data_IF_774134605822
#
_entry.id   IF_774134605822
#
_cell.length_a   1.000
_cell.length_b   1.000
_cell.length_c   1.000
_cell.angle_alpha   90.00
_cell.angle_beta   90.00
_cell.angle_gamma   90.00
#
_symmetry.space_group_name_H-M   'P 1'
#
loop_
_entity.id
_entity.type
_entity.pdbx_description
1 polymer ?
#
# COMPACT_ATOMS: atom_id res chain seq x y z
N UNK A 1 -12.27 -3.49 -5.83
CA UNK A 1 -12.13 -2.23 -5.72
C UNK A 1 -11.28 -1.94 -6.55
N UNK A 2 -11.36 -0.82 -7.68
CA UNK A 2 -9.79 -0.11 -8.51
C UNK A 2 -8.96 0.05 -7.30
N UNK A 3 -7.86 -0.65 -7.67
CA UNK A 3 -6.93 -0.12 -6.86
C UNK A 3 -6.38 0.91 -7.46
N UNK A 4 -6.05 2.15 -6.57
CA UNK A 4 -5.55 3.07 -6.66
C UNK A 4 -4.26 3.44 -5.47
N UNK A 5 -4.36 2.93 -4.20
CA UNK A 5 -3.35 2.98 -3.46
C UNK A 5 -2.80 1.51 -2.86
N UNK A 6 -1.82 1.63 -2.59
CA UNK A 6 -1.45 0.32 -1.90
C UNK A 6 -1.44 0.72 -0.64
N UNK A 7 -1.67 0.35 0.29
CA UNK A 7 -0.96 0.08 1.82
C UNK A 7 -0.24 -1.03 2.10
N UNK A 8 1.38 -0.75 2.67
CA UNK A 8 2.29 -1.26 2.87
C UNK A 8 2.71 -0.95 4.71
N UNK A 9 1.99 -2.46 5.25
CA UNK A 9 2.46 -2.48 6.68
C UNK A 9 3.42 -2.97 7.06
N UNK A 10 4.84 -2.86 7.35
CA UNK A 10 5.71 -3.19 7.57
C UNK A 10 5.81 -3.71 9.26
N UNK A 11 5.98 -5.28 9.13
CA UNK A 11 5.61 -6.17 10.46
C UNK A 11 7.10 -6.20 11.00
N UNK A 12 8.23 -5.65 10.60
CA UNK A 12 9.42 -5.82 11.09
C UNK A 12 9.90 -3.76 11.81
N UNK A 13 9.39 -2.81 11.19
CA UNK A 13 9.47 -2.16 12.07
C UNK A 13 7.84 -1.19 12.53
N UNK A 14 6.97 -1.54 12.08
CA UNK A 14 5.61 -0.80 12.44
C UNK A 14 5.19 0.02 11.65
N UNK A 15 6.15 0.52 10.83
CA UNK A 15 5.70 1.38 9.26
C UNK A 15 5.13 1.24 8.74
N UNK A 16 3.94 2.26 8.29
CA UNK A 16 2.92 2.52 7.13
C UNK A 16 3.58 3.27 6.30
N UNK A 17 3.41 2.40 4.89
CA UNK A 17 3.56 3.18 3.67
C UNK A 17 2.51 3.29 2.74
N UNK A 18 2.20 4.47 2.11
CA UNK A 18 1.17 4.92 1.48
C UNK A 18 1.18 4.74 0.17
N UNK A 19 1.47 4.01 -1.23
CA UNK A 19 1.75 4.35 -1.88
C UNK A 19 0.36 4.96 -3.83
N UNK A 20 0.77 5.78 -3.73
CA UNK A 20 -0.22 6.06 -4.67
C UNK A 20 0.24 5.88 -6.54
N UNK A 21 -0.45 4.09 -7.05
CA UNK A 21 0.76 4.14 -7.92
C UNK A 21 -0.03 5.23 -9.19
N UNK A 22 0.64 5.29 -10.01
CA UNK A 22 0.91 5.88 -11.27
C UNK A 22 -0.28 5.12 -12.43
N UNK A 23 -0.63 6.06 -13.18
CA UNK A 23 -1.55 5.43 -14.07
C UNK A 23 -0.73 4.55 -14.96
N UNK A 24 0.38 4.45 -15.16
CA UNK A 24 0.93 3.35 -15.95
C UNK A 24 1.48 2.38 -14.89
N UNK A 25 1.64 2.28 -13.72
CA UNK A 25 1.60 0.83 -12.80
C UNK A 25 0.30 0.71 -12.42
N UNK A 26 -0.61 0.87 -12.71
CA UNK A 26 -2.43 0.81 -12.86
C UNK A 26 -2.49 -0.04 -13.91
N UNK A 27 -2.01 0.12 -14.78
CA UNK A 27 -2.01 -0.46 -16.30
C UNK A 27 -1.33 -2.04 -16.48
N UNK A 28 0.12 -2.00 -15.51
CA UNK A 28 1.06 -2.65 -15.48
C UNK A 28 0.35 -4.02 -14.51
N UNK A 29 -0.05 -3.36 -13.36
CA UNK A 29 -0.68 -4.18 -12.51
C UNK A 29 -1.80 -5.47 -12.79
N UNK A 30 -2.26 -4.65 -14.20
CA UNK A 30 -3.99 -5.55 -14.75
C UNK A 30 -2.97 -7.00 -15.82
N UNK A 31 -1.64 -6.59 -15.84
CA UNK A 31 -1.06 -8.01 -16.77
C UNK A 31 -0.30 -9.04 -15.90
N UNK A 32 -1.10 -8.99 -14.37
CA UNK A 32 -0.25 -9.87 -13.56
C UNK A 32 -1.57 -10.91 -13.43
N UNK A 33 -1.02 -12.05 -13.06
CA UNK A 33 -1.96 -13.54 -12.87
C UNK A 33 -2.57 -13.06 -11.61
N UNK A 34 -2.13 -12.04 -10.60
CA UNK A 34 -2.46 -11.62 -9.45
C UNK A 34 -1.65 -10.31 -8.71
N UNK A 35 -2.35 -9.64 -7.87
CA UNK A 35 -1.94 -8.20 -7.25
C UNK A 35 -0.63 -8.46 -6.91
N UNK A 36 -0.39 -9.18 -6.28
CA UNK A 36 1.06 -9.63 -4.95
C UNK A 36 2.02 -9.76 -6.05
N UNK A 37 2.20 -10.86 -7.03
CA UNK A 37 2.94 -10.68 -8.01
C UNK A 37 3.58 -9.04 -8.63
N UNK A 38 2.48 -8.34 -9.03
CA UNK A 38 3.07 -7.15 -9.28
C UNK A 38 3.88 -6.54 -8.30
N UNK A 39 3.12 -6.40 -6.91
CA UNK A 39 3.59 -5.84 -5.93
C UNK A 39 5.50 -5.80 -5.62
N UNK A 40 5.66 -7.28 -6.19
CA UNK A 40 7.06 -7.81 -6.11
C UNK A 40 7.90 -7.04 -7.06
N UNK A 41 7.37 -6.46 -7.70
CA UNK A 41 8.00 -5.75 -8.64
C UNK A 41 9.11 -3.93 -8.75
N UNK A 42 7.83 -3.56 -7.54
CA UNK A 42 7.72 -2.07 -7.07
C UNK A 42 8.26 -2.24 -5.46
N UNK A 43 8.89 -3.21 -5.14
CA UNK A 43 9.55 -3.21 -3.74
C UNK A 43 10.35 -2.64 -3.70
N UNK A 44 11.42 -2.71 -4.91
CA UNK A 44 12.88 -1.78 -4.94
C UNK A 44 12.51 -0.46 -5.27
N UNK A 45 11.14 0.08 -5.95
CA UNK A 45 11.20 0.92 -6.28
C UNK A 45 10.72 2.41 -4.92
N UNK A 46 10.07 1.69 -3.88
CA UNK A 46 8.90 1.84 -2.97
C UNK A 46 9.81 2.05 -2.03
N UNK A 47 10.71 1.01 -1.50
CA UNK A 47 11.32 0.67 -0.30
C UNK A 47 10.46 -0.54 0.70
N UNK A 48 10.04 -1.17 0.24
CA UNK A 48 9.53 -1.94 1.10
C UNK A 48 9.41 -3.17 0.84
N UNK A 49 9.37 -4.34 1.53
CA UNK A 49 9.56 -5.84 1.29
C UNK A 49 8.73 -6.72 1.68
N UNK A 50 7.98 -7.27 0.59
CA UNK A 50 6.24 -8.09 0.82
C UNK A 50 6.21 -9.51 1.82
N UNK A 51 7.25 -9.90 1.94
CA UNK A 51 7.74 -10.59 2.68
C UNK A 51 7.83 -10.45 4.40
N UNK A 52 8.04 -9.33 4.60
CA UNK A 52 7.82 -8.70 5.62
C UNK A 52 6.81 -7.84 5.83
N UNK A 53 5.55 -7.84 5.01
CA UNK A 53 4.37 -7.08 5.12
C UNK A 53 3.14 -7.81 4.78
N UNK A 54 2.39 -6.63 5.60
CA UNK A 54 0.76 -7.33 4.97
C UNK A 54 0.49 -6.04 4.27
N UNK A 55 -0.44 -6.20 3.42
CA UNK A 55 -0.89 -4.80 2.33
C UNK A 55 -2.22 -5.39 2.14
N UNK A 56 -2.64 -4.45 1.42
CA UNK A 56 -4.35 -3.84 0.70
C UNK A 56 -4.07 -2.52 -0.23
N UNK A 57 -5.36 -2.82 -1.30
CA UNK A 57 -5.58 -1.64 -1.84
C UNK A 57 -7.07 -0.75 -1.57
N UNK A 58 -6.88 0.56 -2.20
CA UNK A 58 -7.66 1.24 -1.89
C UNK A 58 -8.05 2.16 -3.24
N UNK A 59 -9.33 2.52 -3.31
CA UNK A 59 -9.70 3.75 -4.56
C UNK A 59 -9.57 4.85 -3.94
N UNK A 60 -9.94 4.74 -2.55
CA UNK A 60 -10.04 5.93 -1.72
C UNK A 60 -9.51 6.10 -0.30
N UNK A 61 -8.54 7.03 -0.17
CA UNK A 61 -7.58 6.90 1.15
C UNK A 61 -8.04 7.94 2.15
N UNK A 62 -8.56 7.83 3.21
CA UNK A 62 -8.71 8.55 4.79
C UNK A 62 -7.87 7.91 5.69
N UNK A 63 -6.74 8.81 6.40
CA UNK A 63 -6.24 8.45 7.17
C UNK A 63 -6.60 8.95 8.66
N UNK A 64 -7.06 8.21 9.43
CA UNK A 64 -7.61 8.60 10.80
C UNK A 64 -6.32 7.97 12.24
N UNK A 65 -5.78 9.04 12.68
CA UNK A 65 -5.22 8.61 14.25
C UNK A 65 -6.20 8.52 15.29
N UNK A 66 -5.88 7.74 16.71
CA UNK A 66 -6.45 7.89 17.67
C UNK A 66 -5.54 7.53 18.89
N UNK A 67 -6.07 8.99 19.45
CA UNK A 67 -5.71 8.76 20.98
C UNK A 67 -6.45 8.80 21.78
N UNK A 68 -6.46 8.10 22.51
CA UNK A 68 -7.23 7.70 24.24
C UNK A 68 -8.46 7.68 23.62
N UNK A 69 -8.93 7.11 22.35
CA UNK A 69 -9.96 7.05 21.74
C UNK A 69 -10.82 8.49 21.75
N UNK A 70 -9.94 9.24 20.84
CA UNK A 70 -10.47 10.03 20.24
C UNK A 70 -9.34 10.38 18.91
N UNK A 71 -9.85 10.97 17.73
CA UNK A 71 -9.25 11.04 17.02
C UNK A 71 -8.63 12.72 17.01
N UNK A 72 -7.36 12.33 15.95
CA UNK A 72 -6.30 13.40 16.55
C UNK A 72 -5.83 14.08 15.27
N UNK A 73 -5.51 14.74 14.64
CA UNK A 73 -4.77 15.68 13.35
C UNK A 73 -3.61 14.94 12.93
N UNK A 74 -3.66 14.45 11.88
CA UNK A 74 -2.20 13.68 11.29
C UNK A 74 -1.03 14.66 11.41
#
# INVERSE_FOLDING_TARGET
>A
MEPKFVLILDNSTGALSIIELTKEELRESESYEDFESFLTTIENKYGFRLTYSSWMTTEKLDIYRYKDGKEVEN
#
